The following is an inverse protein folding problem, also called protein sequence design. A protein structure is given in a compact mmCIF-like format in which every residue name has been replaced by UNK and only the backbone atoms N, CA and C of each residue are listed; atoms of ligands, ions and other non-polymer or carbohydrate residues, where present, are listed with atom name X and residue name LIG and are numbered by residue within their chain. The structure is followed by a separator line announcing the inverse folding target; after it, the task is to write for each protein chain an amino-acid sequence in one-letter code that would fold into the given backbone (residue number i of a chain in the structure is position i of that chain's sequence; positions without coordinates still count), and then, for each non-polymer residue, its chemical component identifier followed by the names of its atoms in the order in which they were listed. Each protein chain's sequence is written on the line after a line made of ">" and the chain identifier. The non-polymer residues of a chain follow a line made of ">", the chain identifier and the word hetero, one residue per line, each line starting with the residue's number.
data_IF_313793274907
#
_entry.id   IF_313793274907
#
_cell.length_a   1.000
_cell.length_b   1.000
_cell.length_c   1.000
_cell.angle_alpha   90.00
_cell.angle_beta   90.00
_cell.angle_gamma   90.00
#
_symmetry.space_group_name_H-M   'P 1'
#
loop_
_entity.id
_entity.type
_entity.pdbx_description
1 polymer ?
#
# COMPACT_ATOMS: atom_id res chain seq x y z
N UNK A 1 -1.59 -8.19 8.82
CA UNK A 1 0.10 -8.33 8.96
C UNK A 1 0.29 -9.16 8.00
N UNK A 2 1.72 -7.82 7.17
CA UNK A 2 2.38 -8.92 5.95
C UNK A 2 3.80 -9.48 6.44
N UNK A 3 4.00 -9.91 5.30
CA UNK A 3 5.80 -10.65 5.46
C UNK A 3 6.81 -9.50 4.21
N UNK A 4 7.74 -9.10 4.54
CA UNK A 4 8.62 -8.09 3.73
C UNK A 4 10.27 -8.92 4.25
N UNK A 5 10.43 -10.01 4.06
CA UNK A 5 11.71 -10.56 3.90
C UNK A 5 12.86 -10.17 3.44
N UNK A 6 12.82 -9.41 2.01
CA UNK A 6 13.31 -9.03 0.82
C UNK A 6 13.58 -7.74 1.22
N UNK A 7 12.81 -6.71 1.83
CA UNK A 7 13.19 -5.56 2.30
C UNK A 7 14.09 -5.61 3.82
N UNK A 8 13.83 -6.39 4.67
CA UNK A 8 14.35 -6.51 5.49
C UNK A 8 16.17 -7.20 5.38
N UNK A 9 16.06 -7.58 4.40
CA UNK A 9 17.64 -8.28 3.80
C UNK A 9 18.18 -6.82 3.27
N UNK A 10 17.26 -6.23 2.28
CA UNK A 10 18.23 -5.42 1.41
C UNK A 10 18.36 -4.15 2.34
N UNK A 11 17.99 -4.18 3.63
CA UNK A 11 17.97 -2.54 4.82
C UNK A 11 19.41 -2.36 4.83
N UNK A 12 19.80 -1.08 4.05
CA UNK A 12 21.10 -0.68 4.33
C UNK A 12 21.77 -0.30 2.88
N UNK A 13 21.02 -1.44 1.90
CA UNK A 13 21.71 -1.66 0.35
C UNK A 13 21.07 -0.15 -0.17
N UNK A 14 22.03 0.04 -1.53
CA UNK A 14 21.74 1.64 -2.17
C UNK A 14 20.33 1.21 -2.77
N UNK A 15 19.99 0.09 -3.22
CA UNK A 15 18.27 -0.41 -3.66
C UNK A 15 17.72 -0.80 -3.04
N UNK A 16 17.44 -0.39 -1.85
CA UNK A 16 16.51 -0.57 -0.40
C UNK A 16 15.12 0.09 -0.98
N UNK A 17 14.83 1.46 -1.65
CA UNK A 17 13.97 1.78 -1.93
C UNK A 17 13.23 0.78 -3.10
N UNK A 18 14.05 0.50 -3.83
CA UNK A 18 13.35 -0.31 -5.44
C UNK A 18 13.16 -2.07 -4.73
N UNK A 19 13.81 -2.39 -3.71
CA UNK A 19 13.48 -3.47 -2.81
C UNK A 19 12.01 -3.58 -2.55
N UNK A 20 12.09 -2.65 -1.87
CA UNK A 20 10.57 -2.46 -0.89
C UNK A 20 9.30 -2.07 -2.06
N UNK A 21 9.47 -1.25 -2.80
CA UNK A 21 8.70 -1.49 -3.72
C UNK A 21 8.21 -2.04 -4.33
N UNK A 22 9.01 -3.37 -5.18
CA UNK A 22 8.69 -4.31 -6.18
C UNK A 22 8.05 -5.37 -4.75
N UNK A 23 8.64 -5.46 -3.50
CA UNK A 23 7.75 -6.22 -3.09
C UNK A 23 6.43 -6.27 -2.31
N UNK A 24 6.38 -5.04 -2.48
CA UNK A 24 5.08 -4.44 -2.11
C UNK A 24 3.90 -4.49 -3.02
N UNK A 25 4.54 -3.93 -4.48
CA UNK A 25 3.61 -4.21 -5.44
C UNK A 25 3.02 -5.79 -5.75
N UNK A 26 4.41 -6.39 -4.93
CA UNK A 26 3.77 -8.24 -5.15
C UNK A 26 3.11 -8.70 -4.20
N UNK A 27 2.75 -7.61 -3.53
CA UNK A 27 1.55 -8.28 -2.56
C UNK A 27 -0.05 -7.87 -2.96
N UNK A 28 -0.97 -8.91 -2.48
CA UNK A 28 -1.77 -8.57 -2.84
C UNK A 28 -2.76 -7.29 -2.23
N UNK A 29 -3.80 -6.72 -2.94
CA UNK A 29 -4.35 -5.30 -2.16
C UNK A 29 -5.31 -5.73 -0.93
N UNK A 30 -6.01 -6.93 -0.74
CA UNK A 30 -6.64 -6.98 0.61
C UNK A 30 -5.85 -7.32 1.62
N UNK A 31 -4.06 -7.66 1.91
CA UNK A 31 -3.33 -7.25 2.98
C UNK A 31 -2.98 -6.35 3.20
N UNK A 32 -3.08 -5.51 2.48
CA UNK A 32 -3.43 -4.06 2.69
C UNK A 32 -4.54 -3.33 3.35
N UNK A 33 -4.62 -1.93 4.13
CA UNK A 33 -5.52 -1.52 4.56
C UNK A 33 -6.22 -0.27 3.44
N UNK A 34 -6.23 -0.94 2.02
CA UNK A 34 -6.47 0.19 1.17
C UNK A 34 -8.17 0.65 1.19
N UNK A 35 -8.71 -0.46 1.32
CA UNK A 35 -10.21 -0.08 1.72
C UNK A 35 -10.71 0.82 2.98
N UNK A 36 -9.85 0.85 3.95
CA UNK A 36 -9.45 2.22 4.98
C UNK A 36 -9.13 3.20 4.51
N UNK A 37 -8.14 3.17 3.44
CA UNK A 37 -7.91 4.74 2.72
C UNK A 37 -8.24 5.42 1.73
N UNK A 38 -9.77 4.86 1.39
CA UNK A 38 -10.96 5.13 0.04
C UNK A 38 -10.98 6.69 0.81
N UNK A 39 -10.67 7.66 -0.21
CA UNK A 39 -11.41 9.33 0.23
C UNK A 39 -12.69 9.48 -1.14
N UNK A 40 -12.26 9.05 -2.46
CA UNK A 40 -13.10 9.46 -3.65
C UNK A 40 -14.02 8.54 -3.52
N UNK A 41 -13.98 7.32 -3.68
CA UNK A 41 -14.92 5.52 -3.98
C UNK A 41 -14.88 5.57 -2.86
N UNK A 42 -15.66 4.05 -3.16
CA UNK A 42 -16.29 2.76 -2.14
C UNK A 42 -15.77 1.56 -2.12
N UNK A 43 -15.11 1.46 -3.04
CA UNK A 43 -14.43 -0.21 -3.20
C UNK A 43 -13.13 -0.23 -3.68
N UNK A 44 -12.43 -0.88 -3.29
CA UNK A 44 -10.88 -0.97 -3.87
C UNK A 44 -11.22 -1.42 -5.27
N UNK A 45 -10.82 -1.27 -6.13
CA UNK A 45 -10.55 -2.02 -7.69
C UNK A 45 -9.69 -3.27 -7.16
N UNK A 46 -9.84 -4.49 -8.07
CA UNK A 46 -8.93 -5.63 -8.40
C UNK A 46 -7.53 -5.20 -9.40
N UNK A 47 -7.46 -4.22 -9.21
CA UNK A 47 -6.25 -3.81 -10.27
C UNK A 47 -5.02 -3.84 -9.82
N UNK A 48 -4.11 -3.68 -9.87
CA UNK A 48 -2.53 -3.54 -9.07
C UNK A 48 -2.30 -2.05 -9.08
N UNK A 49 -1.50 -1.80 -7.38
CA UNK A 49 -1.54 -0.68 -6.83
C UNK A 49 0.13 -0.05 -7.34
N UNK A 50 -0.10 1.09 -7.33
CA UNK A 50 1.92 1.56 -7.42
C UNK A 50 1.98 1.73 -5.80
N UNK A 51 3.24 1.41 -5.27
CA UNK A 51 4.43 1.96 -4.46
C UNK A 51 5.51 2.79 -5.07
N UNK A 52 5.21 4.27 -3.56
CA UNK A 52 6.20 4.78 -3.86
C UNK A 52 7.07 5.03 -2.51
N UNK A 53 8.29 5.09 -2.28
CA UNK A 53 9.07 5.03 -1.08
C UNK A 53 8.93 6.42 -0.62
N UNK A 54 8.29 6.99 0.48
CA UNK A 54 8.68 8.77 0.73
C UNK A 54 9.69 8.99 1.82
N UNK A 55 9.75 7.94 2.82
CA UNK A 55 10.85 8.29 3.96
C UNK A 55 11.17 6.72 4.85
N UNK A 56 12.61 6.34 5.02
CA UNK A 56 13.04 4.95 5.57
C UNK A 56 13.83 5.53 6.74
N UNK A 57 13.49 5.11 8.15
CA UNK A 57 14.22 4.32 9.50
C UNK A 57 14.40 3.48 9.72
N UNK A 58 15.49 3.59 10.78
CA UNK A 58 15.11 2.79 11.61
C UNK A 58 15.32 2.71 13.07
N UNK A 59 14.85 1.94 13.62
CA UNK A 59 14.93 2.14 15.20
C UNK A 59 15.85 0.65 15.79
N UNK A 60 16.21 0.31 16.85
CA UNK A 60 16.89 -1.03 17.27
C UNK A 60 16.09 -2.41 17.16
N UNK A 61 15.07 -1.88 16.72
CA UNK A 61 14.29 -3.57 16.45
C UNK A 61 12.80 -3.16 15.15
N UNK A 62 12.78 -2.36 14.56
CA UNK A 62 12.22 -1.98 13.63
C UNK A 62 12.50 -1.03 11.76
N UNK A 63 12.30 -1.12 11.21
CA UNK A 63 12.88 -0.81 10.03
C UNK A 63 11.27 0.12 9.90
N UNK A 64 11.15 1.25 9.87
CA UNK A 64 10.03 2.11 9.50
C UNK A 64 10.16 2.56 8.37
N UNK A 65 9.35 2.08 7.03
CA UNK A 65 8.96 2.73 5.89
C UNK A 65 7.82 4.18 5.78
N UNK A 66 7.65 4.84 5.51
CA UNK A 66 6.63 6.19 5.16
C UNK A 66 6.65 5.49 3.56
N UNK A 67 5.41 4.76 3.22
CA UNK A 67 4.73 4.87 1.19
C UNK A 67 4.00 5.09 0.96
N UNK A 68 3.86 6.00 -0.22
CA UNK A 68 2.38 6.85 -0.76
C UNK A 68 1.62 4.99 -1.57
N UNK A 69 0.42 4.81 -1.52
CA UNK A 69 0.16 3.69 -2.45
C UNK A 69 -0.94 4.66 -3.41
N UNK A 70 -0.62 4.03 -4.84
CA UNK A 70 -1.60 5.11 -5.23
C UNK A 70 -2.32 3.60 -6.01
N UNK A 71 -3.55 3.46 -6.55
CA UNK A 71 -4.89 2.57 -6.36
C UNK A 71 -6.31 3.06 -6.73
N UNK A 72 -6.95 1.88 -7.55
CA UNK A 72 -7.79 2.06 -8.51
C UNK A 72 -8.76 1.82 -7.49
N UNK A 73 -9.81 2.84 -7.09
CA UNK A 73 -11.28 2.54 -6.55
C UNK A 73 -12.63 3.10 -7.12
N UNK A 74 -13.67 2.32 -6.81
CA UNK A 74 -15.03 1.76 -7.81
C UNK A 74 -15.65 2.84 -6.78
N UNK A 75 -16.74 3.64 -7.70
CA UNK A 75 -17.38 3.99 -7.32
C UNK A 75 -19.24 3.34 -7.48
N UNK A 76 -19.46 2.75 -5.90
CA UNK A 76 -20.78 1.94 -6.37
C UNK A 76 -21.87 2.79 -6.52
N UNK A 77 -21.79 2.96 -8.23
CA UNK A 77 -23.35 3.82 -8.84
C UNK A 77 -24.23 2.68 -8.04
N UNK A 78 -25.82 3.10 -7.44
CA UNK A 78 -26.86 2.48 -7.40
C UNK A 78 -27.37 2.37 -9.07
N UNK A 79 -27.35 0.57 -8.45
CA UNK A 79 -27.75 -0.47 -9.88
C UNK A 79 -29.07 0.37 -10.38
N UNK A 80 -29.20 0.58 -11.63
CA UNK A 80 -30.00 1.02 -12.81
C UNK A 80 -29.84 0.88 -14.03
N UNK A 81 -29.58 -0.01 -14.71
CA UNK A 81 -29.83 -0.31 -15.88
C UNK A 81 -28.79 -1.02 -17.19
N UNK A 82 -28.14 -2.23 -17.19
CA UNK A 82 -28.22 -2.70 -18.63
C UNK A 82 -26.68 -1.87 -20.00
N UNK A 83 -26.18 -1.01 -19.25
CA UNK A 83 -24.62 -0.69 -20.08
C UNK A 83 -23.84 -1.42 -19.50
N UNK A 84 -22.92 -2.41 -20.58
CA UNK A 84 -21.79 -2.92 -20.91
C UNK A 84 -20.23 -1.66 -20.06
N UNK A 85 -20.71 -0.83 -19.53
CA UNK A 85 -19.68 0.11 -19.42
C UNK A 85 -18.74 0.11 -18.06
N UNK A 86 -17.69 0.13 -18.15
CA UNK A 86 -16.47 -0.58 -17.75
C UNK A 86 -16.44 0.31 -16.20
N UNK A 87 -16.62 -0.36 -15.09
CA UNK A 87 -16.80 0.35 -13.87
C UNK A 87 -16.10 1.59 -13.89
N UNK A 88 -16.56 2.34 -13.51
CA UNK A 88 -16.10 3.79 -13.04
C UNK A 88 -14.93 3.94 -12.16
N UNK A 89 -13.59 3.85 -12.34
CA UNK A 89 -12.43 3.67 -11.40
C UNK A 89 -11.86 5.25 -11.08
N UNK A 90 -11.99 5.58 -10.54
CA UNK A 90 -11.14 6.72 -9.53
C UNK A 90 -9.97 6.08 -8.97
N UNK A 91 -8.99 7.35 -9.52
CA UNK A 91 -7.31 6.85 -8.93
C UNK A 91 -7.52 7.52 -7.29
N UNK A 92 -6.96 6.60 -6.24
CA UNK A 92 -6.94 6.77 -4.85
C UNK A 92 -5.55 6.62 -4.11
N UNK A 93 -5.56 7.52 -3.29
CA UNK A 93 -4.31 7.72 -3.12
C UNK A 93 -4.29 7.69 -1.42
N UNK A 94 -2.88 6.84 -0.67
CA UNK A 94 -3.01 6.60 0.84
C UNK A 94 -1.71 6.35 0.97
N UNK A 95 -1.12 7.23 2.30
CA UNK A 95 -0.10 6.86 2.97
C UNK A 95 -0.14 5.63 3.70
N UNK A 96 0.77 4.88 3.99
CA UNK A 96 1.02 3.74 5.17
C UNK A 96 2.09 4.01 5.92
N UNK A 97 2.10 3.80 6.83
CA UNK A 97 3.32 3.47 7.93
C UNK A 97 3.78 1.80 8.20
N UNK A 98 5.13 1.36 7.15
CA UNK A 98 5.26 -0.24 7.50
C UNK A 98 6.31 -0.32 8.39
N UNK A 99 5.65 -1.10 9.38
CA UNK A 99 6.87 -1.24 10.79
C UNK A 99 7.57 -3.10 10.39
N UNK A 100 8.40 -2.94 9.64
CA UNK A 100 9.19 -4.16 9.91
C UNK A 100 10.05 -4.74 10.70
N UNK A 101 9.42 -6.19 10.94
CA UNK A 101 10.66 -6.39 12.13
C UNK A 101 12.04 -7.12 11.75
N UNK A 102 12.98 -6.83 12.70
CA UNK A 102 14.37 -6.91 12.11
C UNK A 102 14.39 -7.97 11.95
N UNK A 103 14.21 -8.98 12.99
CA UNK A 103 14.58 -10.66 13.32
C UNK A 103 13.33 -11.21 12.54
N UNK A 104 11.75 -11.44 12.15
CA UNK A 104 11.02 -11.70 11.58
C UNK A 104 10.83 -11.54 10.13
N UNK A 105 10.45 -10.38 9.59
CA UNK A 105 10.44 -9.45 8.55
C UNK A 105 8.77 -9.93 9.03
N UNK A 106 8.07 -9.98 9.91
CA UNK A 106 6.99 -9.50 9.93
C UNK A 106 6.64 -7.97 10.32
N UNK A 107 5.85 -7.62 9.21
CA UNK A 107 5.25 -6.04 9.21
C UNK A 107 3.98 -5.99 9.52
N UNK A 108 4.02 -4.43 10.12
CA UNK A 108 2.83 -3.99 11.03
C UNK A 108 2.95 -2.69 9.73
N UNK A 109 1.22 -3.03 9.08
CA UNK A 109 0.87 -1.73 8.40
C UNK A 109 0.37 -1.19 8.76
N UNK A 110 0.19 0.32 8.93
CA UNK A 110 -0.86 1.46 9.33
C UNK A 110 -1.57 2.79 8.27
N UNK A 111 -2.38 2.77 8.04
CA UNK A 111 -2.85 4.07 7.63
C UNK A 111 -2.45 5.30 8.17
N UNK A 112 -1.76 6.10 8.15
CA UNK A 112 -1.35 7.09 8.23
C UNK A 112 -1.98 8.59 7.60
N UNK A 113 -2.95 9.20 8.38
CA UNK A 113 -3.85 10.30 7.24
C UNK A 113 -2.78 11.82 7.57
N UNK A 114 -2.44 12.22 6.03
CA UNK A 114 -1.84 13.45 5.86
C UNK A 114 -3.00 14.45 6.70
N UNK A 115 -2.73 14.40 8.19
CA UNK A 115 -3.82 16.10 8.52
C UNK A 115 -2.55 16.49 8.10
N UNK A 116 -3.05 17.87 6.80
CA UNK A 116 -2.40 18.59 6.65
C UNK A 116 -2.69 19.80 7.95
#
# INVERSE_FOLDING_TARGET
>A
MIHLPKARDGWNSPGFDQILKDELEAIDADQLPLQQGLSLSSMVSSEPFGAIVIDSEEDTAFIRCRVSIIYAGIIAGCSCADDPTPLDTQTEYCELLLEIDKGTAETRVKLINQSH
#
